data_IF_509301867281
#
_entry.id   IF_509301867281
#
_cell.length_a   1.000
_cell.length_b   1.000
_cell.length_c   1.000
_cell.angle_alpha   90.00
_cell.angle_beta   90.00
_cell.angle_gamma   90.00
#
_symmetry.space_group_name_H-M   'P 1'
#
loop_
_entity.id
_entity.type
_entity.pdbx_description
1 polymer ?
#
# COMPACT_ATOMS: atom_id res chain seq x y z
N UNK A 1 -0.31 -12.71 -9.98
CA UNK A 1 -1.91 -12.31 -9.53
C UNK A 1 -0.91 -10.94 -8.73
N UNK A 2 -2.31 -10.30 -8.87
CA UNK A 2 -2.02 -9.22 -7.45
C UNK A 2 -1.53 -9.54 -5.74
N UNK A 3 -1.90 -10.81 -5.44
CA UNK A 3 -1.50 -11.32 -4.40
C UNK A 3 0.48 -11.51 -4.86
N UNK A 4 0.68 -12.10 -5.28
CA UNK A 4 2.35 -12.26 -5.58
C UNK A 4 2.51 -10.77 -5.82
N UNK A 5 2.16 -9.86 -6.22
CA UNK A 5 2.72 -8.81 -6.59
C UNK A 5 3.30 -8.05 -4.54
N UNK A 6 1.55 -7.88 -4.07
CA UNK A 6 1.71 -7.78 -2.20
C UNK A 6 2.90 -8.61 -2.10
N UNK A 7 3.34 -9.85 -1.92
CA UNK A 7 3.93 -10.43 -1.74
C UNK A 7 5.58 -9.70 -2.01
N UNK A 8 6.16 -9.79 -2.83
CA UNK A 8 7.28 -8.94 -3.80
C UNK A 8 7.29 -7.68 -3.17
N UNK A 9 6.60 -6.96 -2.57
CA UNK A 9 6.34 -5.52 -1.43
C UNK A 9 7.41 -5.98 -0.16
N UNK A 10 6.79 -7.07 0.31
CA UNK A 10 7.66 -7.55 1.32
C UNK A 10 9.26 -8.17 1.33
N UNK A 11 9.19 -9.08 0.09
CA UNK A 11 10.12 -10.11 0.15
C UNK A 11 11.20 -9.39 -1.06
N UNK A 12 11.06 -8.16 -1.78
CA UNK A 12 12.47 -8.33 -2.59
C UNK A 12 13.01 -7.12 -1.73
N UNK A 13 14.42 -7.12 -1.87
CA UNK A 13 15.55 -6.66 -1.37
C UNK A 13 15.30 -5.08 -1.87
N UNK A 14 14.86 -4.99 -3.24
CA UNK A 14 14.45 -3.32 -3.56
C UNK A 14 13.17 -2.93 -3.17
N UNK A 15 12.22 -3.28 -2.74
CA UNK A 15 11.08 -2.90 -1.84
C UNK A 15 11.17 -2.57 -0.29
N UNK A 16 12.24 -3.75 0.24
CA UNK A 16 13.00 -3.39 1.40
C UNK A 16 13.44 -2.01 2.01
N UNK A 17 14.44 -1.97 0.63
CA UNK A 17 15.46 -0.51 0.92
C UNK A 17 14.38 0.66 1.06
N UNK A 18 13.44 0.56 -0.26
CA UNK A 18 12.57 1.71 -0.02
C UNK A 18 12.14 2.08 1.16
N UNK A 19 11.54 1.43 1.85
CA UNK A 19 11.08 1.25 3.18
C UNK A 19 11.64 1.98 4.36
N UNK A 20 12.98 1.09 4.48
CA UNK A 20 14.10 2.19 5.01
C UNK A 20 14.61 3.05 4.33
N UNK A 21 14.73 3.62 3.28
CA UNK A 21 15.08 5.18 2.93
C UNK A 21 14.14 6.08 3.02
N UNK A 22 12.38 5.49 3.50
CA UNK A 22 11.57 6.42 3.89
C UNK A 22 11.63 6.77 5.28
N UNK A 23 11.75 5.37 5.92
CA UNK A 23 11.74 5.53 7.09
C UNK A 23 13.23 6.27 7.90
N UNK A 24 14.00 6.47 7.01
CA UNK A 24 15.32 7.29 7.55
C UNK A 24 15.12 8.97 7.53
N UNK A 25 14.50 8.83 6.15
CA UNK A 25 14.07 10.69 6.25
C UNK A 25 12.88 11.21 6.77
N UNK A 26 11.94 10.39 6.78
CA UNK A 26 11.04 10.95 8.54
C UNK A 26 11.80 10.92 9.47
N UNK A 27 12.93 10.32 9.95
CA UNK A 27 13.45 10.58 11.30
C UNK A 27 14.47 11.37 11.50
N UNK A 28 15.28 11.47 10.10
CA UNK A 28 16.46 12.48 10.20
C UNK A 28 15.75 14.21 9.34
N UNK A 29 14.44 14.56 9.10
CA UNK A 29 13.96 15.52 8.85
C UNK A 29 13.51 16.05 10.09
N UNK A 30 14.20 16.77 10.84
CA UNK A 30 14.23 18.06 11.65
C UNK A 30 12.72 19.36 11.71
N UNK A 31 13.13 19.76 10.33
CA UNK A 31 12.19 20.98 10.25
C UNK A 31 11.71 20.53 9.03
N UNK A 32 10.37 20.89 8.88
CA UNK A 32 9.35 21.24 7.53
C UNK A 32 8.71 19.67 7.61
N UNK A 33 7.94 19.26 6.45
CA UNK A 33 7.37 17.97 6.73
C UNK A 33 7.85 17.17 4.88
N UNK A 34 7.26 15.58 5.11
CA UNK A 34 7.54 14.46 4.10
C UNK A 34 6.39 14.44 3.63
N UNK A 35 6.58 14.47 2.43
CA UNK A 35 5.97 13.67 1.93
C UNK A 35 6.12 12.36 0.71
N UNK A 36 5.49 11.45 0.81
CA UNK A 36 5.79 10.17 -0.19
C UNK A 36 4.58 9.83 -0.57
N UNK A 37 5.07 9.22 -1.95
CA UNK A 37 3.85 8.70 -2.94
C UNK A 37 3.94 7.89 -3.90
N UNK A 38 3.21 6.92 -4.46
CA UNK A 38 3.26 5.75 -5.36
C UNK A 38 2.34 6.86 -6.64
N UNK A 39 1.75 6.15 -7.55
CA UNK A 39 1.20 5.98 -8.30
C UNK A 39 -0.30 6.79 -8.25
N UNK A 40 -0.53 6.17 -7.37
CA UNK A 40 -2.05 6.74 -6.69
C UNK A 40 -2.50 6.56 -5.47
N UNK A 41 -1.50 6.70 -4.78
CA UNK A 41 -1.14 6.36 -3.19
C UNK A 41 -1.61 5.47 -2.81
N UNK A 42 -2.31 4.37 -3.28
CA UNK A 42 -2.93 3.11 -1.96
C UNK A 42 -1.61 1.96 -1.69
N UNK A 43 -0.89 1.24 -3.28
CA UNK A 43 -0.12 0.02 -2.52
C UNK A 43 0.85 0.17 -1.58
N UNK A 44 1.84 0.68 -2.28
CA UNK A 44 3.58 0.82 -2.01
C UNK A 44 3.24 2.19 -1.08
N UNK A 45 2.36 3.16 -1.21
CA UNK A 45 2.42 3.95 -0.16
C UNK A 45 2.01 3.73 1.17
N UNK A 46 0.73 2.47 1.24
CA UNK A 46 0.07 2.50 1.86
C UNK A 46 0.95 1.67 2.38
N UNK A 47 1.92 0.57 1.85
CA UNK A 47 2.93 -0.21 2.64
C UNK A 47 3.77 0.46 3.54
N UNK A 48 4.55 1.34 2.98
CA UNK A 48 5.45 2.34 3.76
C UNK A 48 4.54 3.29 4.90
N UNK A 49 3.07 3.27 4.86
CA UNK A 49 2.29 3.94 5.99
C UNK A 49 2.25 2.50 7.14
N UNK A 50 2.00 1.65 6.72
CA UNK A 50 1.58 0.27 7.38
C UNK A 50 2.86 0.43 8.72
N UNK A 51 4.39 0.53 8.03
CA UNK A 51 5.26 0.51 9.02
C UNK A 51 5.61 1.55 9.76
N UNK A 52 5.50 2.71 8.87
CA UNK A 52 5.40 4.11 10.21
C UNK A 52 4.49 4.12 11.15
N UNK A 53 2.95 3.90 11.02
CA UNK A 53 1.89 3.65 11.99
C UNK A 53 2.59 2.28 13.20
N UNK A 54 2.75 1.20 12.61
CA UNK A 54 3.15 0.59 13.34
C UNK A 54 4.28 0.39 14.42
N UNK A 55 5.51 1.22 13.51
CA UNK A 55 6.47 2.11 14.56
C UNK A 55 6.13 2.50 15.61
N UNK A 56 5.37 3.56 15.24
CA UNK A 56 4.65 4.64 16.41
C UNK A 56 3.84 3.82 17.57
N UNK A 57 3.71 2.52 17.35
CA UNK A 57 2.49 1.77 18.01
C UNK A 57 1.20 1.76 17.78
N UNK A 58 0.91 2.15 16.91
CA UNK A 58 -0.65 1.89 16.60
C UNK A 58 -1.31 0.77 16.46
N UNK A 59 -2.78 0.61 17.35
CA UNK A 59 -3.09 -0.56 16.75
C UNK A 59 -3.09 -1.33 14.98
N UNK A 60 -2.78 -2.31 15.07
CA UNK A 60 -3.11 -3.18 14.16
C UNK A 60 -4.26 -2.79 12.95
N UNK A 61 -5.40 -2.75 13.52
CA UNK A 61 -6.65 -3.02 13.49
C UNK A 61 -6.77 -1.29 12.25
N UNK A 62 -6.13 -0.23 13.41
CA UNK A 62 -6.39 0.61 13.28
C UNK A 62 -5.45 0.85 11.86
N UNK A 63 -4.43 0.57 11.93
CA UNK A 63 -3.76 0.49 10.62
C UNK A 63 -4.05 -0.12 9.47
N UNK A 64 -5.30 -1.26 9.84
CA UNK A 64 -5.88 -1.76 8.43
C UNK A 64 -7.13 -0.67 8.54
N UNK A 65 -7.71 -0.04 8.97
CA UNK A 65 -8.57 1.21 8.64
C UNK A 65 -8.30 1.79 7.77
N UNK A 66 -6.78 2.71 8.22
CA UNK A 66 -6.41 3.26 7.60
C UNK A 66 -6.10 3.15 5.96
N UNK A 67 -5.35 2.11 5.72
CA UNK A 67 -4.80 1.12 4.47
C UNK A 67 -6.57 1.37 3.27
N UNK A 68 -7.70 0.69 4.31
CA UNK A 68 -8.69 0.54 3.74
C UNK A 68 -9.57 1.73 3.59
N UNK A 69 -8.87 3.01 3.89
CA UNK A 69 -9.94 4.04 4.06
C UNK A 69 -9.34 4.78 1.95
N UNK A 70 -8.15 4.18 1.36
CA UNK A 70 -8.04 4.46 0.31
C UNK A 70 -9.33 4.07 -0.79
N UNK A 71 -10.04 3.37 -0.38
CA UNK A 71 -11.04 2.82 -1.31
C UNK A 71 -12.36 4.31 -1.28
N UNK A 72 -12.70 4.51 0.18
CA UNK A 72 -13.26 5.86 0.35
C UNK A 72 -13.02 6.86 -0.78
N UNK A 73 -11.68 7.30 -0.06
CA UNK A 73 -10.90 9.04 -0.33
C UNK A 73 -10.73 8.66 -2.06
N UNK A 74 -10.33 7.60 -3.04
CA UNK A 74 -10.38 7.36 -4.16
C UNK A 74 -11.43 7.02 -5.00
N UNK A 75 -12.73 7.31 -4.65
CA UNK A 75 -13.66 7.03 -4.98
C UNK A 75 -14.15 7.77 -6.20
N UNK A 76 -13.96 9.02 -6.35
CA UNK A 76 -14.49 10.17 -7.24
C UNK A 76 -13.21 10.01 -8.51
N UNK A 77 -12.28 9.82 -7.99
CA UNK A 77 -10.77 9.61 -9.03
C UNK A 77 -11.06 8.39 -9.78
N UNK A 78 -11.89 7.13 -9.33
CA UNK A 78 -11.75 6.42 -9.82
C UNK A 78 -13.37 6.42 -10.71
N UNK A 79 -14.00 6.81 -10.51
CA UNK A 79 -15.27 7.34 -11.19
C UNK A 79 -15.03 7.87 -12.33
N UNK A 80 -14.13 9.01 -12.17
CA UNK A 80 -13.52 10.00 -13.36
C UNK A 80 -12.69 9.40 -14.49
N UNK A 81 -11.86 8.24 -13.99
CA UNK A 81 -11.19 7.21 -14.54
C UNK A 81 -12.16 6.21 -15.32
N UNK A 82 -13.30 5.65 -14.89
CA UNK A 82 -13.82 4.96 -15.36
C UNK A 82 -14.78 5.30 -16.53
N UNK A 83 -15.05 6.66 -16.53
CA UNK A 83 -15.61 7.43 -17.23
C UNK A 83 -15.08 7.69 -18.65
N UNK A 84 -13.69 7.95 -18.07
CA UNK A 84 -12.66 8.46 -19.24
C UNK A 84 -12.29 7.22 -20.00
N UNK A 85 -12.23 5.68 -19.76
CA UNK A 85 -11.82 4.85 -20.51
C UNK A 85 -13.32 4.29 -21.18
N UNK A 86 -14.60 4.52 -20.68
CA UNK A 86 -15.85 3.98 -21.55
C UNK A 86 -15.55 4.98 -22.66
N UNK A 87 -15.56 6.44 -22.49
CA UNK A 87 -15.18 7.64 -23.42
C UNK A 87 -14.40 6.92 -24.47
N UNK A 88 -12.88 6.22 -24.22
CA UNK A 88 -12.08 5.60 -25.12
C UNK A 88 -12.44 4.22 -25.71
N UNK A 89 -13.47 4.10 -25.86
CA UNK A 89 -14.36 2.77 -26.28
C UNK A 89 -13.95 1.60 -25.18
N UNK A 90 -13.44 1.10 -24.18
CA UNK A 90 -13.52 0.69 -23.41
C UNK A 90 -14.56 -0.48 -22.92
N UNK A 91 -14.33 -1.44 -23.47
CA UNK A 91 -15.38 -2.47 -22.52
C UNK A 91 -15.53 -2.37 -21.16
N UNK A 92 -16.70 -2.85 -20.80
CA UNK A 92 -17.29 -3.50 -19.61
C UNK A 92 -16.40 -3.89 -18.48
N UNK A 93 -15.69 -5.47 -19.37
CA UNK A 93 -14.81 -6.48 -18.54
C UNK A 93 -13.32 -5.17 -18.36
N UNK A 94 -12.34 -4.51 -18.92
CA UNK A 94 -11.97 -3.72 -19.05
C UNK A 94 -11.61 -2.82 -17.93
N UNK A 95 -12.80 -2.33 -18.10
CA UNK A 95 -13.37 -1.63 -16.86
C UNK A 95 -13.86 -1.92 -15.59
N UNK A 96 -14.51 -3.08 -15.57
CA UNK A 96 -13.89 -4.25 -14.63
C UNK A 96 -13.14 -4.48 -13.32
N UNK A 97 -12.36 -4.86 -14.36
CA UNK A 97 -11.00 -5.12 -14.10
C UNK A 97 -10.39 -4.00 -13.18
N UNK A 98 -10.27 -2.80 -14.36
CA UNK A 98 -9.47 -1.57 -13.86
C UNK A 98 -9.77 -0.75 -12.30
N UNK A 99 -11.40 -0.91 -12.01
CA UNK A 99 -11.61 -0.72 -11.13
C UNK A 99 -10.85 -1.38 -9.56
N UNK A 100 -11.10 -3.03 -9.67
CA UNK A 100 -10.86 -3.72 -9.10
C UNK A 100 -9.20 -3.36 -8.74
N UNK A 101 -8.15 -3.55 -9.75
CA UNK A 101 -7.03 -3.02 -9.63
C UNK A 101 -6.60 -0.98 -9.16
N UNK A 102 -7.65 -0.77 -9.21
CA UNK A 102 -7.49 0.33 -8.30
C UNK A 102 -8.08 0.89 -6.71
N UNK A 103 -8.39 -0.78 -6.40
CA UNK A 103 -8.98 -0.52 -5.20
C UNK A 103 -7.88 -1.54 -4.39
N UNK A 104 -7.87 -1.28 -2.94
CA UNK A 104 -7.30 -2.45 -1.95
C UNK A 104 -8.34 -3.25 -1.48
N UNK A 105 -7.79 -4.34 -0.57
CA UNK A 105 -9.24 -5.29 0.09
C UNK A 105 -8.40 -6.00 1.60
N UNK A 106 -9.26 -6.11 2.33
CA UNK A 106 -8.90 -6.79 3.84
C UNK A 106 -7.39 -7.77 2.87
N UNK A 107 -8.33 -8.78 2.02
CA UNK A 107 -6.91 -9.88 1.31
C UNK A 107 -5.81 -9.58 1.54
N UNK A 108 -5.82 -8.29 0.72
CA UNK A 108 -4.10 -8.02 0.72
C UNK A 108 -3.43 -7.32 1.15
N UNK A 109 -4.18 -6.93 2.38
CA UNK A 109 -3.52 -6.46 3.67
C UNK A 109 -2.91 -7.87 4.57
N UNK A 110 -4.09 -8.88 4.86
CA UNK A 110 -3.61 -10.29 5.46
C UNK A 110 -2.37 -10.77 4.71
N UNK A 111 -2.13 -10.42 3.18
CA UNK A 111 -1.14 -11.14 2.41
C UNK A 111 0.02 -10.41 3.09
N UNK A 112 -0.17 -9.30 3.44
CA UNK A 112 1.69 -8.38 3.74
C UNK A 112 1.32 -8.90 5.08
N UNK A 113 0.84 -9.40 6.09
CA UNK A 113 0.77 -9.62 7.61
C UNK A 113 1.35 -11.17 7.57
N UNK A 114 0.48 -11.84 6.31
CA UNK A 114 1.06 -13.69 6.62
C UNK A 114 2.43 -13.28 5.91
N UNK A 115 2.37 -12.85 4.63
CA UNK A 115 3.84 -12.95 4.00
C UNK A 115 5.49 -12.58 4.88
N UNK A 116 5.11 -11.40 6.25
CA UNK A 116 5.89 -11.12 7.05
C UNK A 116 5.97 -12.23 8.18
N UNK A 117 4.89 -12.55 8.74
CA UNK A 117 5.22 -14.18 9.45
C UNK A 117 5.58 -14.66 8.81
N UNK A 118 5.44 -15.65 7.87
CA UNK A 118 5.57 -16.59 7.16
C UNK A 118 7.61 -16.70 6.85
N UNK A 119 7.83 -15.67 6.31
CA UNK A 119 9.48 -15.66 5.87
C UNK A 119 10.29 -15.01 6.74
N UNK A 120 9.69 -13.87 7.82
CA UNK A 120 10.59 -13.44 8.78
C UNK A 120 10.53 -13.63 10.06
N UNK A 121 8.98 -14.67 10.86
CA UNK A 121 9.25 -14.58 11.84
C UNK A 121 8.28 -13.31 12.98
N UNK A 122 7.61 -12.49 12.12
CA UNK A 122 7.03 -11.70 12.93
C UNK A 122 7.55 -10.22 12.46
N UNK A 123 7.06 -9.10 12.67
CA UNK A 123 7.03 -7.44 12.12
C UNK A 123 8.67 -7.26 12.70
N UNK A 124 8.53 -7.13 13.89
CA UNK A 124 10.06 -6.67 14.38
C UNK A 124 11.42 -7.30 13.76
N UNK A 125 11.05 -8.75 13.57
CA UNK A 125 12.30 -9.70 12.66
C UNK A 125 12.24 -8.91 11.50
N UNK A 126 11.22 -8.78 10.66
CA UNK A 126 11.46 -8.18 9.62
C UNK A 126 12.12 -6.20 9.34
N UNK A 127 11.84 -5.97 10.50
CA UNK A 127 12.35 -4.17 10.81
C UNK A 127 13.72 -4.33 11.31
N UNK A 128 14.12 -5.68 11.87
CA UNK A 128 15.32 -5.51 12.24
C UNK A 128 16.89 -6.08 11.14
N UNK A 129 16.00 -6.41 9.72
CA UNK A 129 17.11 -7.07 8.86
C UNK A 129 17.30 -5.80 8.48
#
# INVERSE_FOLDING_TARGET
>A
MMCDHYQDHIITEFDQKTVVKVLQILAETKDGAVIYHCTEGKDRTGFVNFFVLYILGVDLEIIRQDYLASNFILNEYRAKRDEKLKQAGENLIFRSNMRVLSSVSDTLFDIILLTIEEKFDGIENYLSK
#
